data_IF_998806164165
#
_entry.id   IF_998806164165
#
_cell.length_a   1.000
_cell.length_b   1.000
_cell.length_c   1.000
_cell.angle_alpha   90.00
_cell.angle_beta   90.00
_cell.angle_gamma   90.00
#
_symmetry.space_group_name_H-M   'P 1'
#
loop_
_entity.id
_entity.type
_entity.pdbx_description
1 polymer ?
#
# COMPACT_ATOMS: atom_id res chain seq x y z
N UNK A 1 -17.50 -1.59 17.69
CA UNK A 1 -16.56 -2.49 16.34
C UNK A 1 -15.74 -1.85 16.31
N UNK A 2 -14.74 -1.97 16.90
CA UNK A 2 -13.81 -0.62 16.33
C UNK A 2 -13.04 -1.02 14.92
N UNK A 3 -13.10 -0.35 14.12
CA UNK A 3 -12.41 -0.23 13.03
C UNK A 3 -10.26 0.04 13.20
N UNK A 4 -9.90 0.02 12.34
CA UNK A 4 -8.80 0.19 11.56
C UNK A 4 -8.35 0.70 10.57
N UNK A 5 -7.17 1.72 10.40
CA UNK A 5 -7.32 2.35 8.82
C UNK A 5 -5.74 1.95 8.72
N UNK A 6 -5.26 2.05 7.25
CA UNK A 6 -3.94 1.73 6.87
C UNK A 6 -3.77 2.88 5.69
N UNK A 7 -3.09 3.51 5.59
CA UNK A 7 -3.19 4.93 4.73
C UNK A 7 -1.42 4.84 3.99
N UNK A 8 -1.47 3.96 2.63
CA UNK A 8 0.03 3.79 2.41
C UNK A 8 0.39 5.03 0.96
N UNK A 9 1.52 5.57 1.49
CA UNK A 9 1.63 6.87 0.68
C UNK A 9 2.46 6.68 -0.60
N UNK A 10 1.94 6.37 -1.72
CA UNK A 10 2.89 5.78 -3.03
C UNK A 10 3.77 6.80 -3.26
N UNK A 11 5.02 6.91 -4.32
CA UNK A 11 5.62 8.14 -4.91
C UNK A 11 4.35 8.11 -5.83
N UNK A 12 3.68 7.30 -6.68
CA UNK A 12 3.01 7.79 -7.77
C UNK A 12 1.41 7.36 -7.43
N UNK A 13 0.86 6.47 -6.46
CA UNK A 13 -0.89 5.96 -5.94
C UNK A 13 -0.40 6.21 -4.87
N UNK A 14 -1.41 6.27 -4.41
CA UNK A 14 -2.11 6.21 -2.69
C UNK A 14 -3.19 5.43 -2.56
N UNK A 15 -3.16 4.82 -1.70
CA UNK A 15 -4.08 3.70 -1.21
C UNK A 15 -4.00 3.88 0.49
N UNK A 16 -5.89 3.78 0.62
CA UNK A 16 -6.16 3.38 2.28
C UNK A 16 -7.21 2.55 1.82
N UNK A 17 -7.12 1.43 3.49
CA UNK A 17 -8.43 0.05 3.41
C UNK A 17 -8.41 0.89 5.18
N UNK A 18 -9.60 0.38 5.31
CA UNK A 18 -10.09 0.14 6.61
C UNK A 18 -10.93 -1.24 6.64
N UNK A 19 -10.23 -1.67 7.75
CA UNK A 19 -10.61 -3.25 8.36
C UNK A 19 -11.13 -3.23 9.98
N UNK A 20 -12.48 -4.01 9.63
CA UNK A 20 -12.59 -4.66 11.15
C UNK A 20 -11.90 -5.42 12.14
N UNK A 21 -12.40 -5.77 13.19
CA UNK A 21 -11.73 -6.74 14.62
C UNK A 21 -11.73 -8.35 13.64
N UNK A 22 -11.66 -8.24 12.87
CA UNK A 22 -11.96 -9.84 12.09
C UNK A 22 -11.16 -9.81 10.66
N UNK A 23 -10.58 -9.15 10.90
CA UNK A 23 -9.44 -8.58 9.72
C UNK A 23 -10.01 -8.45 8.34
N UNK A 24 -10.90 -8.71 8.16
CA UNK A 24 -11.64 -8.12 6.93
C UNK A 24 -11.59 -6.55 6.42
N UNK A 25 -10.97 -6.46 4.98
CA UNK A 25 -11.43 -5.03 4.79
C UNK A 25 -12.92 -4.99 4.32
N UNK A 26 -13.15 -3.94 4.86
CA UNK A 26 -15.16 -2.90 4.80
C UNK A 26 -14.81 -1.91 4.12
N UNK A 27 -13.79 -1.10 3.87
CA UNK A 27 -13.56 -0.16 2.76
C UNK A 27 -12.01 -0.08 2.19
N UNK A 28 -11.82 0.28 1.30
CA UNK A 28 -10.91 0.77 0.19
C UNK A 28 -11.31 1.46 -0.64
N UNK A 29 -10.07 2.42 -1.10
CA UNK A 29 -9.67 3.16 -1.77
C UNK A 29 -8.06 3.59 -2.90
N UNK A 30 -8.21 3.75 -3.91
CA UNK A 30 -6.89 4.04 -4.60
C UNK A 30 -6.78 5.54 -5.50
N UNK A 31 -5.84 5.93 -5.46
CA UNK A 31 -5.79 7.29 -6.12
C UNK A 31 -4.48 7.61 -6.34
N UNK A 32 -4.53 8.63 -7.54
CA UNK A 32 -2.75 8.93 -7.35
C UNK A 32 -2.81 10.08 -6.70
N UNK A 33 -1.57 9.86 -6.32
CA UNK A 33 -0.47 10.88 -5.04
C UNK A 33 -0.62 12.11 -5.62
N UNK A 34 -0.17 12.06 -6.86
CA UNK A 34 -0.23 13.89 -7.38
C UNK A 34 1.09 14.67 -6.44
N UNK A 35 0.59 15.94 -6.85
CA UNK A 35 1.71 16.73 -6.07
C UNK A 35 1.55 17.02 -4.43
N UNK A 36 0.49 16.62 -3.99
CA UNK A 36 -0.01 17.11 -2.61
C UNK A 36 -0.07 16.45 -2.00
N UNK A 37 1.25 15.31 -1.22
CA UNK A 37 1.08 14.17 -1.26
C UNK A 37 0.01 14.11 0.59
N UNK A 38 0.41 15.52 0.95
CA UNK A 38 -0.91 15.15 2.39
C UNK A 38 -2.67 15.56 2.04
N UNK A 39 -2.46 16.10 0.76
CA UNK A 39 -3.80 16.22 0.63
C UNK A 39 -4.18 14.51 -0.26
N UNK A 40 -3.46 13.77 -0.76
CA UNK A 40 -3.38 12.71 -1.16
C UNK A 40 -3.86 11.76 0.04
N UNK A 41 -3.26 11.65 0.97
CA UNK A 41 -3.35 11.22 2.13
C UNK A 41 -4.68 11.22 2.66
N UNK A 42 -5.50 12.20 2.84
CA UNK A 42 -6.48 12.44 3.60
C UNK A 42 -7.47 12.20 2.88
N UNK A 43 -7.27 12.21 1.22
CA UNK A 43 -8.53 11.66 0.36
C UNK A 43 -8.47 10.24 0.40
N UNK A 44 -7.50 9.63 0.32
CA UNK A 44 -7.40 8.46 0.12
C UNK A 44 -8.19 7.68 1.08
N UNK A 45 -8.36 8.41 2.24
CA UNK A 45 -8.22 7.85 3.83
C UNK A 45 -10.07 7.98 3.66
N UNK A 46 -10.26 9.43 3.36
CA UNK A 46 -11.62 9.78 3.62
C UNK A 46 -12.76 8.89 2.52
N UNK A 47 -11.67 8.54 1.65
CA UNK A 47 -12.96 7.75 0.57
C UNK A 47 -12.58 6.22 0.50
N UNK A 48 -11.63 5.77 1.27
CA UNK A 48 -12.14 4.21 2.29
C UNK A 48 -13.35 4.36 3.02
N UNK A 49 -13.28 5.35 3.83
CA UNK A 49 -14.31 5.37 5.11
C UNK A 49 -15.42 5.57 4.28
N UNK A 50 -15.72 6.47 3.18
CA UNK A 50 -16.68 6.47 2.74
C UNK A 50 -17.33 5.30 1.91
N UNK A 51 -16.28 4.14 0.77
CA UNK A 51 -16.59 3.11 0.94
C UNK A 51 -17.16 1.96 1.50
N UNK A 52 -16.37 2.45 2.99
CA UNK A 52 -17.53 1.52 3.99
C UNK A 52 -18.39 1.28 4.53
N UNK A 53 -18.93 2.87 4.47
CA UNK A 53 -20.32 3.43 4.83
C UNK A 53 -20.29 3.59 6.55
N UNK A 54 -19.12 3.82 6.92
CA UNK A 54 -18.89 3.65 8.54
C UNK A 54 -18.36 5.34 9.07
N UNK A 55 -18.98 5.52 10.22
CA UNK A 55 -18.18 6.94 10.40
C UNK A 55 -17.35 6.98 11.26
N UNK A 56 -16.29 8.04 11.08
CA UNK A 56 -14.88 8.44 11.15
C UNK A 56 -14.70 7.75 12.89
N UNK A 57 -15.65 8.51 13.67
CA UNK A 57 -15.40 8.00 14.99
C UNK A 57 -15.34 6.45 15.35
N UNK A 58 -15.90 5.93 14.21
CA UNK A 58 -15.69 3.96 14.57
C UNK A 58 -14.18 3.84 14.14
N UNK A 59 -13.49 4.35 13.45
CA UNK A 59 -11.87 4.55 13.61
C UNK A 59 -11.23 4.82 15.06
N UNK A 60 -10.63 3.82 15.27
CA UNK A 60 -9.52 3.80 16.74
C UNK A 60 -8.80 3.73 16.50
N UNK A 61 -7.53 3.51 15.55
CA UNK A 61 -6.39 3.51 14.84
C UNK A 61 -6.13 3.85 13.59
N UNK A 62 -5.25 4.63 13.06
CA UNK A 62 -4.46 4.40 12.17
C UNK A 62 -3.05 4.72 11.47
N UNK A 63 -2.92 3.70 10.58
CA UNK A 63 -1.62 3.21 10.40
C UNK A 63 -1.26 3.99 8.67
N UNK A 64 -0.32 5.19 8.90
CA UNK A 64 0.62 5.70 7.81
C UNK A 64 1.83 4.32 7.20
N UNK A 65 1.81 4.24 5.93
CA UNK A 65 2.88 3.69 5.45
C UNK A 65 3.27 4.35 4.00
N UNK A 66 4.51 3.51 3.52
CA UNK A 66 5.17 3.85 1.73
C UNK A 66 6.35 4.94 2.15
N UNK A 67 6.62 5.32 1.12
CA UNK A 67 7.25 6.21 0.99
C UNK A 67 7.14 7.49 1.69
N UNK A 68 5.40 7.96 1.42
CA UNK A 68 5.47 9.66 2.19
C UNK A 68 4.66 9.10 3.20
N UNK A 69 4.82 7.91 4.26
CA UNK A 69 4.46 7.62 5.25
C UNK A 69 3.94 8.85 6.87
N UNK A 70 5.14 10.00 6.48
CA UNK A 70 5.60 10.98 7.70
C UNK A 70 4.11 12.00 7.12
N UNK A 71 3.75 11.66 5.78
CA UNK A 71 2.86 12.67 5.64
C UNK A 71 1.26 12.23 5.69
N UNK A 72 1.28 11.31 6.42
CA UNK A 72 0.22 10.91 7.25
C UNK A 72 -0.28 11.06 8.55
N UNK A 73 -0.05 12.82 8.02
CA UNK A 73 -0.07 14.05 9.53
C UNK A 73 -1.15 13.29 10.55
N UNK A 74 -2.24 12.33 10.12
CA UNK A 74 -3.75 12.25 10.81
C UNK A 74 -3.41 10.80 11.65
N UNK A 75 -2.56 10.23 11.44
CA UNK A 75 -2.07 8.63 11.26
C UNK A 75 -1.56 8.72 13.26
N UNK A 76 -1.84 7.52 13.63
CA UNK A 76 -1.37 7.24 15.07
C UNK A 76 -0.11 6.83 15.40
N UNK A 77 0.46 6.15 13.98
CA UNK A 77 1.86 5.69 14.18
C UNK A 77 2.31 5.44 12.33
N UNK A 78 3.56 5.05 12.06
CA UNK A 78 4.06 4.98 11.16
C UNK A 78 5.02 3.40 11.08
N UNK A 79 4.57 2.54 9.54
CA UNK A 79 5.43 1.46 9.71
C UNK A 79 5.34 1.12 8.42
N UNK A 80 6.77 0.43 8.13
CA UNK A 80 7.44 0.78 6.94
C UNK A 80 6.71 -0.32 6.16
N UNK A 81 6.56 0.34 4.91
CA UNK A 81 5.84 -0.44 3.45
C UNK A 81 5.93 -2.10 3.51
N UNK A 82 7.36 -2.50 4.02
CA UNK A 82 8.41 -3.65 3.23
C UNK A 82 7.52 -4.73 4.30
N UNK A 83 7.35 -3.80 5.97
CA UNK A 83 6.60 -4.37 6.96
C UNK A 83 5.09 -5.23 6.61
N UNK A 84 4.62 -3.84 6.14
CA UNK A 84 2.86 -4.31 5.78
C UNK A 84 2.53 -5.03 4.70
N UNK A 85 3.63 -5.23 3.16
CA UNK A 85 3.77 -5.81 2.37
C UNK A 85 3.71 -7.37 2.84
N UNK A 86 4.68 -7.82 3.77
CA UNK A 86 5.32 -9.25 4.20
C UNK A 86 4.08 -9.65 5.29
N UNK A 87 3.41 -8.95 6.15
CA UNK A 87 2.17 -9.09 6.62
C UNK A 87 0.58 -9.53 6.00
N UNK A 88 0.39 -8.26 5.00
CA UNK A 88 -0.76 -8.12 4.11
C UNK A 88 -0.25 -9.50 3.06
N UNK A 89 1.03 -10.22 2.58
CA UNK A 89 0.96 -10.88 1.83
C UNK A 89 0.55 -12.54 2.34
N UNK A 90 1.32 -12.44 3.92
CA UNK A 90 0.93 -13.90 4.49
C UNK A 90 -0.38 -13.73 5.03
N UNK A 91 -1.16 -13.04 5.04
CA UNK A 91 -2.59 -12.66 5.88
C UNK A 91 -3.43 -13.37 4.31
N UNK A 92 -3.25 -12.92 3.38
CA UNK A 92 -3.87 -12.94 2.29
C UNK A 92 -3.85 -14.36 1.80
N UNK A 93 -2.38 -14.92 2.12
CA UNK A 93 -1.53 -16.07 1.66
C UNK A 93 -0.89 -16.54 2.59
N UNK A 94 -1.38 -17.66 3.36
CA UNK A 94 -0.73 -18.03 4.76
C UNK A 94 0.41 -18.95 4.32
N UNK A 95 0.61 -19.55 3.27
CA UNK A 95 1.73 -20.32 2.80
C UNK A 95 3.05 -19.25 2.32
N UNK A 96 2.79 -17.98 2.01
CA UNK A 96 3.83 -17.14 0.93
C UNK A 96 5.42 -17.12 2.36
N UNK A 97 5.90 -17.26 1.49
CA UNK A 97 7.50 -16.74 2.35
C UNK A 97 8.69 -16.15 1.84
N UNK A 98 7.90 -15.57 0.21
CA UNK A 98 8.08 -14.56 -0.24
C UNK A 98 7.62 -13.63 -0.84
N UNK A 99 8.24 -12.23 -0.96
CA UNK A 99 7.10 -12.06 -1.68
C UNK A 99 7.87 -10.81 -2.80
N UNK A 100 7.63 -10.66 -3.81
CA UNK A 100 7.92 -9.61 -4.75
C UNK A 100 7.17 -8.88 -5.08
N UNK A 101 7.53 -7.49 -4.67
CA UNK A 101 6.54 -6.43 -4.43
C UNK A 101 7.57 -5.43 -5.84
N UNK A 102 6.59 -4.86 -6.63
CA UNK A 102 6.62 -3.88 -7.72
C UNK A 102 6.14 -2.84 -7.80
N UNK A 103 7.07 -1.85 -7.28
CA UNK A 103 6.46 -0.22 -6.82
C UNK A 103 6.61 0.37 -8.45
N UNK A 104 6.24 1.53 -8.05
CA UNK A 104 6.42 2.67 -9.31
C UNK A 104 7.59 3.17 -9.29
N UNK A 105 8.69 2.95 -8.56
CA UNK A 105 9.93 3.84 -8.49
C UNK A 105 10.76 2.55 -8.08
N UNK A 106 10.82 1.53 -7.42
CA UNK A 106 11.58 0.35 -7.14
C UNK A 106 10.96 -1.07 -7.03
N UNK A 107 11.86 -1.88 -6.82
CA UNK A 107 11.15 -3.60 -6.74
C UNK A 107 11.90 -3.82 -5.42
N UNK A 108 10.97 -4.87 -4.80
CA UNK A 108 11.88 -5.61 -3.39
C UNK A 108 11.12 -6.86 -3.36
N UNK A 109 12.54 -7.63 -2.92
CA UNK A 109 12.24 -9.03 -2.64
C UNK A 109 12.39 -8.65 -1.26
N UNK A 110 11.40 -9.92 -0.27
CA UNK A 110 10.74 -9.50 0.91
C UNK A 110 10.87 -11.25 1.44
N UNK A 111 11.58 -11.42 1.90
CA UNK A 111 11.84 -13.03 2.93
C UNK A 111 11.07 -12.78 3.82
N UNK A 112 9.81 -13.39 4.57
CA UNK A 112 8.84 -13.11 5.24
C UNK A 112 8.55 -14.85 6.03
N UNK A 113 8.67 -15.10 7.41
CA UNK A 113 8.34 -15.91 8.52
C UNK A 113 6.64 -16.14 8.02
N UNK A 114 6.85 -17.07 9.25
CA UNK A 114 4.59 -17.84 9.31
C UNK A 114 3.87 -16.61 9.23
N UNK A 115 4.63 -15.66 10.14
CA UNK A 115 3.67 -14.85 10.95
C UNK A 115 3.63 -13.15 10.17
N UNK A 116 4.09 -13.42 8.92
CA UNK A 116 4.79 -12.29 8.23
C UNK A 116 5.82 -11.24 8.89
N UNK A 117 6.52 -11.28 9.50
CA UNK A 117 7.80 -10.67 9.70
C UNK A 117 8.35 -10.85 9.13
N UNK A 118 9.45 -9.91 8.88
CA UNK A 118 10.30 -9.81 7.63
C UNK A 118 11.72 -10.57 8.28
N UNK A 119 12.64 -11.47 7.23
CA UNK A 119 13.26 -12.25 7.91
C UNK A 119 14.63 -11.57 7.27
N UNK A 120 14.16 -11.33 5.91
CA UNK A 120 15.22 -10.52 5.28
C UNK A 120 14.46 -9.76 3.82
N UNK A 121 15.31 -8.88 3.34
CA UNK A 121 15.01 -7.78 1.75
C UNK A 121 16.09 -7.24 1.62
N UNK A 122 15.94 -7.23 0.28
CA UNK A 122 16.68 -6.74 -0.82
C UNK A 122 15.96 -5.45 -1.85
N UNK A 123 16.34 -4.38 -2.30
CA UNK A 123 15.68 -3.78 -2.84
C UNK A 123 16.48 -2.56 -4.19
N UNK A 124 15.73 -2.42 -5.54
CA UNK A 124 16.32 -2.19 -6.46
C UNK A 124 15.64 -0.73 -6.72
N UNK A 125 16.34 0.09 -6.34
CA UNK A 125 15.64 1.61 -6.59
C UNK A 125 16.60 2.34 -7.33
N UNK A 126 17.42 2.13 -8.29
CA UNK A 126 18.41 2.76 -8.81
C UNK A 126 17.70 2.91 -10.41
N UNK A 127 17.01 2.22 -10.58
CA UNK A 127 16.57 1.63 -12.20
C UNK A 127 14.85 1.50 -12.33
N UNK A 128 14.88 2.33 -13.56
CA UNK A 128 12.95 1.83 -13.61
C UNK A 128 13.29 0.31 -14.59
N UNK A 129 14.14 -0.54 -14.96
CA UNK A 129 13.64 -1.72 -15.58
C UNK A 129 13.43 -2.39 -14.36
N UNK A 130 12.57 -3.51 -13.99
CA UNK A 130 12.28 -4.48 -13.27
C UNK A 130 11.16 -3.37 -12.24
N UNK A 131 10.80 -2.57 -12.19
CA UNK A 131 9.68 -1.51 -11.94
C UNK A 131 8.31 -1.89 -12.20
N UNK A 132 7.65 -1.23 -11.73
CA UNK A 132 6.43 -0.78 -12.62
C UNK A 132 6.01 -0.14 -13.55
N UNK A 133 7.37 0.70 -13.60
CA UNK A 133 7.29 2.01 -15.06
C UNK A 133 7.67 1.31 -15.83
N UNK A 134 8.85 0.27 -15.99
CA UNK A 134 8.59 -0.79 -17.11
C UNK A 134 8.05 -1.49 -17.86
N UNK A 135 7.09 -2.08 -16.91
CA UNK A 135 6.21 -2.82 -17.11
C UNK A 135 4.79 -2.00 -17.81
N UNK A 136 4.67 -0.35 -17.43
CA UNK A 136 3.79 0.23 -18.25
C UNK A 136 4.26 0.67 -19.57
N UNK A 137 5.68 1.00 -19.57
CA UNK A 137 6.21 1.16 -20.69
C UNK A 137 6.12 0.39 -21.92
N UNK A 138 6.30 -1.29 -21.34
CA UNK A 138 6.05 -2.15 -22.18
C UNK A 138 4.84 -2.64 -22.77
N UNK A 139 4.05 -2.25 -21.73
CA UNK A 139 2.45 -2.72 -22.08
C UNK A 139 1.91 -1.28 -23.23
N UNK A 140 2.49 -0.33 -23.11
CA UNK A 140 1.80 0.79 -24.36
C UNK A 140 2.47 0.28 -25.68
N UNK A 141 4.18 0.09 -25.60
CA UNK A 141 4.79 -0.62 -26.90
C UNK A 141 4.00 -1.73 -27.59
N UNK A 142 3.78 -2.37 -26.79
CA UNK A 142 2.59 -3.56 -27.39
C UNK A 142 1.38 -3.29 -27.46
N UNK A 143 1.10 -2.21 -27.41
CA UNK A 143 -0.92 -1.74 -27.92
C UNK A 143 -0.25 -1.00 -29.12
N UNK A 144 0.61 -0.27 -29.43
CA UNK A 144 0.77 0.58 -30.55
C UNK A 144 0.90 -0.54 -31.43
N UNK A 145 1.96 -1.61 -31.70
CA UNK A 145 2.11 -2.60 -32.38
C UNK A 145 0.81 -3.50 -32.77
N UNK A 146 -0.43 -2.92 -32.52
CA UNK A 146 -1.39 -3.75 -32.48
C UNK A 146 -2.56 -2.95 -33.42
N UNK A 147 -2.12 -1.75 -33.51
CA UNK A 147 -3.08 -0.92 -34.52
C UNK A 147 -1.96 -0.91 -35.69
#
# INVERSE_FOLDING_TARGET
MALSAGVDVGSTQTKAVIINEGLEIVGRSLIDTGANVVQAAEKAYLNALNDSGRREEEVTYVIGTGYGRYKVTFGDTQVTEISCHGRGAVHMFPKTRTVLDMGGQDTKAISVSETGEIVDFCMNDKCAAGTGRFLGAASMARSEERR
#
